data_IF_132008469880
#
_entry.id   IF_132008469880
#
_cell.length_a   1.000
_cell.length_b   1.000
_cell.length_c   1.000
_cell.angle_alpha   90.00
_cell.angle_beta   90.00
_cell.angle_gamma   90.00
#
_symmetry.space_group_name_H-M   'P 1'
#
loop_
_entity.id
_entity.type
_entity.pdbx_description
1 polymer ?
#
# COMPACT_ATOMS: atom_id res chain seq x y z
N UNK A 1 -4.91 38.00 -35.16
CA UNK A 1 -5.01 38.17 -33.70
C UNK A 1 -5.57 37.11 -33.04
N UNK A 2 -4.73 36.42 -32.94
CA UNK A 2 -5.28 34.81 -32.32
C UNK A 2 -4.76 34.63 -31.17
N UNK A 3 -5.86 34.38 -30.29
CA UNK A 3 -5.17 34.81 -28.42
C UNK A 3 -5.03 32.97 -28.33
N UNK A 4 -4.06 32.96 -27.45
CA UNK A 4 -3.87 32.05 -27.00
C UNK A 4 -4.60 31.74 -26.09
N UNK A 5 -5.19 30.92 -25.17
CA UNK A 5 -5.78 31.13 -24.27
C UNK A 5 -4.45 29.53 -23.65
N UNK A 6 -3.70 29.52 -23.03
CA UNK A 6 -2.97 29.03 -22.14
C UNK A 6 -3.67 28.74 -20.85
N UNK A 7 -4.70 27.16 -21.27
CA UNK A 7 -4.93 26.57 -19.83
C UNK A 7 -3.61 26.17 -19.42
N UNK A 8 -3.45 27.05 -18.18
CA UNK A 8 -2.82 26.79 -16.76
C UNK A 8 -3.84 25.90 -16.48
N UNK A 9 -2.99 24.29 -16.44
CA UNK A 9 -2.32 23.18 -15.62
C UNK A 9 -2.69 23.72 -14.59
N UNK A 10 -3.47 23.83 -13.67
CA UNK A 10 -3.43 23.95 -11.96
C UNK A 10 -3.08 22.89 -11.74
N UNK A 11 -1.32 22.96 -10.80
CA UNK A 11 -0.30 22.39 -10.56
C UNK A 11 -1.37 21.43 -9.22
N UNK A 12 -1.64 20.43 -9.31
CA UNK A 12 -2.10 19.82 -8.56
C UNK A 12 -1.50 20.13 -7.00
N UNK A 13 -1.96 20.27 -6.19
CA UNK A 13 -1.37 20.38 -4.68
C UNK A 13 -0.82 19.68 -3.83
N UNK A 14 0.19 19.13 -3.92
CA UNK A 14 1.07 18.10 -3.08
C UNK A 14 0.95 17.16 -3.25
N UNK A 15 1.76 16.53 -4.56
CA UNK A 15 2.52 15.11 -4.74
C UNK A 15 3.32 14.82 -3.09
N UNK A 16 2.85 13.74 -2.38
CA UNK A 16 3.74 13.51 -0.94
C UNK A 16 3.38 11.79 -1.33
N UNK A 17 4.60 11.00 -0.70
CA UNK A 17 4.66 9.56 -0.43
C UNK A 17 3.92 9.23 0.78
N UNK A 18 2.73 8.36 0.61
CA UNK A 18 2.44 8.21 1.82
C UNK A 18 3.05 6.93 2.69
N UNK A 19 3.66 6.00 1.79
CA UNK A 19 4.20 4.68 2.31
C UNK A 19 5.35 4.59 0.97
N UNK A 20 6.18 3.56 1.74
CA UNK A 20 6.97 2.59 0.57
C UNK A 20 7.72 1.38 1.21
N UNK A 21 7.66 0.61 0.75
CA UNK A 21 8.28 -0.94 0.47
C UNK A 21 10.18 -0.71 0.98
N UNK A 22 10.80 0.07 0.91
CA UNK A 22 12.09 0.14 1.30
C UNK A 22 12.57 0.59 2.61
N UNK A 23 11.49 1.68 3.16
CA UNK A 23 11.49 1.45 4.76
C UNK A 23 11.07 0.69 5.88
N UNK A 24 10.42 -0.60 4.99
CA UNK A 24 10.67 -1.85 5.86
C UNK A 24 11.76 -2.87 5.64
N UNK A 25 12.24 -2.63 4.58
CA UNK A 25 13.35 -3.55 4.15
C UNK A 25 14.16 -4.20 5.28
N UNK A 26 14.94 -2.78 5.88
CA UNK A 26 15.92 -3.43 6.96
C UNK A 26 15.05 -3.86 8.12
N UNK A 27 14.21 -4.14 8.36
CA UNK A 27 13.10 -4.46 9.32
C UNK A 27 13.17 -6.28 8.51
N UNK A 28 12.34 -6.17 7.72
CA UNK A 28 12.13 -7.74 7.19
C UNK A 28 13.33 -8.45 7.26
N UNK A 29 14.55 -7.70 6.52
CA UNK A 29 16.45 -8.37 6.64
C UNK A 29 16.21 -8.77 8.05
N UNK A 30 16.65 -7.87 9.08
CA UNK A 30 17.10 -8.91 10.08
C UNK A 30 16.01 -10.19 10.56
N UNK A 31 14.85 -9.83 10.66
CA UNK A 31 14.06 -10.84 10.79
C UNK A 31 14.25 -12.32 9.82
N UNK A 32 14.32 -11.81 8.98
CA UNK A 32 14.74 -12.99 7.77
C UNK A 32 15.99 -14.17 8.06
N UNK A 33 17.41 -12.83 8.53
CA UNK A 33 18.49 -13.39 8.69
C UNK A 33 18.12 -14.52 10.13
N UNK A 34 17.46 -13.51 10.90
CA UNK A 34 17.27 -14.34 12.15
C UNK A 34 16.60 -15.25 12.16
N UNK A 35 15.29 -15.60 11.77
CA UNK A 35 14.39 -16.82 11.62
C UNK A 35 15.42 -18.14 10.96
N UNK A 36 16.04 -17.83 9.92
CA UNK A 36 17.08 -18.61 8.94
C UNK A 36 18.50 -19.25 9.17
N UNK A 37 18.66 -18.13 10.13
CA UNK A 37 20.30 -18.44 10.63
C UNK A 37 20.94 -18.14 9.44
N UNK A 38 20.93 -17.19 8.69
CA UNK A 38 21.48 -16.79 7.12
C UNK A 38 22.43 -15.47 7.63
N UNK A 39 23.88 -15.19 7.90
CA UNK A 39 24.22 -13.86 7.83
C UNK A 39 23.98 -13.10 6.10
N UNK A 40 23.87 -11.62 7.13
CA UNK A 40 23.49 -10.56 5.54
C UNK A 40 24.05 -11.00 4.30
N UNK A 41 25.57 -10.74 4.57
CA UNK A 41 26.85 -11.75 3.31
C UNK A 41 26.25 -12.53 2.82
N UNK A 42 25.55 -13.54 2.99
CA UNK A 42 24.82 -14.98 2.54
C UNK A 42 24.01 -14.77 1.97
N UNK A 43 23.06 -13.62 1.96
CA UNK A 43 22.04 -13.84 1.47
C UNK A 43 21.97 -13.95 -0.51
N UNK A 44 21.45 -14.65 -0.79
CA UNK A 44 20.72 -14.93 -2.12
C UNK A 44 19.84 -14.14 -2.86
N UNK A 45 20.14 -13.52 -4.18
CA UNK A 45 18.88 -12.96 -4.57
C UNK A 45 17.32 -13.55 -4.82
N UNK A 46 17.36 -14.89 -4.43
CA UNK A 46 15.80 -15.39 -3.85
C UNK A 46 15.75 -14.45 -2.61
N UNK A 47 16.27 -14.94 -1.90
CA UNK A 47 16.28 -14.15 0.00
C UNK A 47 16.13 -13.06 -0.12
N UNK A 48 17.07 -12.18 -1.06
CA UNK A 48 16.18 -10.53 -1.13
C UNK A 48 15.22 -10.51 -1.77
N UNK A 49 14.81 -10.93 -2.84
CA UNK A 49 13.31 -11.23 -3.04
C UNK A 49 12.10 -11.15 -2.11
N UNK A 50 12.39 -12.55 -1.05
CA UNK A 50 11.40 -12.73 -0.55
C UNK A 50 11.32 -11.83 0.87
N UNK A 51 12.83 -11.11 0.93
CA UNK A 51 12.61 -9.83 2.21
C UNK A 51 11.98 -8.42 1.82
N UNK A 52 11.84 -8.42 0.50
CA UNK A 52 11.05 -7.37 -0.19
C UNK A 52 9.85 -7.59 -0.46
N UNK A 53 9.21 -9.10 -0.64
CA UNK A 53 7.85 -8.81 -0.74
C UNK A 53 7.51 -8.75 1.15
N UNK A 54 8.21 -9.42 2.13
CA UNK A 54 8.19 -9.12 3.67
C UNK A 54 8.02 -7.62 3.77
N UNK A 55 9.27 -6.98 3.50
CA UNK A 55 9.18 -5.61 3.69
C UNK A 55 7.72 -4.63 3.67
N UNK A 56 6.74 -5.79 2.15
CA UNK A 56 5.53 -4.52 1.56
C UNK A 56 4.70 -5.48 1.82
N UNK A 57 4.83 -6.15 3.34
CA UNK A 57 3.36 -7.09 3.68
C UNK A 57 2.17 -5.61 4.47
N UNK A 58 2.12 -4.64 4.85
CA UNK A 58 1.36 -4.22 5.36
C UNK A 58 0.86 -3.22 4.46
N UNK A 59 1.86 -2.77 3.44
CA UNK A 59 1.19 -1.86 2.50
C UNK A 59 0.82 -2.53 1.38
N UNK A 60 0.83 -3.67 0.83
CA UNK A 60 0.11 -5.02 -0.31
C UNK A 60 -0.92 -4.99 0.71
N UNK A 61 -1.43 -5.11 1.62
CA UNK A 61 -2.85 -5.14 2.31
C UNK A 61 -3.47 -4.04 2.28
N UNK A 62 -3.03 -3.02 2.42
CA UNK A 62 -3.45 -1.84 2.24
C UNK A 62 -3.87 -1.28 0.90
N UNK A 63 -2.96 -1.83 -0.22
CA UNK A 63 -3.28 -1.59 -1.82
C UNK A 63 -4.68 -2.19 -2.65
N UNK A 64 -4.38 -3.81 -1.36
CA UNK A 64 -5.44 -4.66 -2.11
C UNK A 64 -6.76 -4.65 -1.55
N UNK A 65 -6.97 -3.44 -0.34
CA UNK A 65 -8.33 -3.11 0.60
C UNK A 65 -8.32 -1.64 -0.43
N UNK A 66 -7.54 -0.80 -1.07
CA UNK A 66 -7.70 0.28 -1.54
C UNK A 66 -8.78 0.17 -3.14
N UNK A 67 -7.68 -0.87 -4.01
CA UNK A 67 -8.79 -1.56 -5.25
C UNK A 67 -10.10 -2.25 -5.16
N UNK A 68 -9.93 -3.29 -3.55
CA UNK A 68 -11.35 -3.27 -3.76
C UNK A 68 -12.66 -2.38 -3.53
N UNK A 69 -12.45 -1.54 -3.07
CA UNK A 69 -12.94 -0.08 -2.57
C UNK A 69 -13.18 1.07 -3.64
N UNK A 70 -12.56 0.59 -4.95
CA UNK A 70 -12.50 1.73 -5.93
C UNK A 70 -11.63 2.82 -5.25
N UNK A 71 -10.77 2.79 -4.65
CA UNK A 71 -10.34 4.23 -4.60
C UNK A 71 -8.61 4.58 -4.94
N UNK A 72 -8.06 4.00 -5.70
CA UNK A 72 -7.22 3.58 -6.48
C UNK A 72 -7.41 4.92 -7.40
N UNK A 73 -6.76 5.55 -8.00
CA UNK A 73 -6.87 6.69 -8.82
C UNK A 73 -6.61 6.25 -10.22
N UNK A 74 -8.18 6.65 -11.06
CA UNK A 74 -8.15 6.21 -12.53
C UNK A 74 -6.98 6.69 -13.40
N UNK A 75 -6.19 8.27 -12.92
CA UNK A 75 -5.91 9.39 -13.20
C UNK A 75 -4.03 8.94 -13.47
N UNK A 76 -3.78 8.11 -12.38
CA UNK A 76 -2.42 7.56 -11.84
C UNK A 76 -1.85 6.79 -12.89
N UNK A 77 -0.32 7.20 -13.60
CA UNK A 77 0.11 6.14 -13.91
C UNK A 77 0.35 4.96 -13.33
N UNK A 78 -0.08 4.81 -12.46
CA UNK A 78 0.27 3.33 -11.62
C UNK A 78 -1.46 2.38 -11.85
N UNK A 79 -2.37 2.97 -12.18
CA UNK A 79 -3.69 2.91 -12.84
C UNK A 79 -3.62 1.75 -13.86
N UNK A 80 -4.09 0.24 -13.22
CA UNK A 80 -4.35 -0.76 -14.21
C UNK A 80 -5.68 -1.23 -14.06
N UNK A 81 -6.51 -1.39 -14.32
CA UNK A 81 -8.00 -1.70 -14.86
C UNK A 81 -7.99 -3.39 -14.83
N UNK A 82 -7.03 -3.88 -14.94
CA UNK A 82 -6.69 -5.38 -15.89
C UNK A 82 -6.07 -5.86 -14.19
N UNK A 83 -5.19 -5.07 -13.83
CA UNK A 83 -4.52 -5.41 -12.17
C UNK A 83 -5.65 -5.47 -11.20
N UNK A 84 -6.24 -4.57 -10.83
CA UNK A 84 -7.66 -4.34 -10.21
C UNK A 84 -8.75 -5.25 -10.23
N UNK A 85 -8.97 -5.64 -11.43
CA UNK A 85 -9.93 -6.97 -11.70
C UNK A 85 -9.66 -7.89 -10.94
N UNK A 86 -8.12 -8.21 -11.17
CA UNK A 86 -7.20 -9.41 -10.65
C UNK A 86 -7.28 -9.56 -9.31
N UNK A 87 -7.04 -8.12 -8.62
CA UNK A 87 -7.00 -8.17 -7.35
C UNK A 87 -8.44 -8.11 -6.71
N UNK A 88 -9.56 -7.80 -7.21
CA UNK A 88 -10.70 -8.42 -6.88
C UNK A 88 -11.57 -9.29 -6.66
N UNK A 89 -10.87 -10.32 -7.60
CA UNK A 89 -11.31 -11.31 -8.30
C UNK A 89 -10.27 -12.45 -7.50
N UNK A 90 -9.20 -11.66 -6.80
CA UNK A 90 -8.01 -12.38 -6.07
C UNK A 90 -6.90 -13.41 -6.71
N UNK A 91 -6.92 -12.82 -7.91
CA UNK A 91 -5.89 -14.26 -9.15
C UNK A 91 -4.90 -13.26 -9.17
N UNK A 92 -4.42 -11.75 -8.18
CA UNK A 92 -3.24 -11.82 -8.22
C UNK A 92 -2.90 -11.26 -6.24
N UNK A 93 -1.83 -11.11 -5.95
CA UNK A 93 -1.50 -10.32 -4.70
C UNK A 93 -1.47 -9.01 -4.17
N UNK A 94 -2.09 -8.09 -3.53
CA UNK A 94 -1.67 -7.08 -3.13
C UNK A 94 0.29 -6.61 -3.44
N UNK A 95 0.84 -7.43 -3.22
CA UNK A 95 2.20 -7.33 -3.38
C UNK A 95 2.92 -7.14 -5.20
N UNK A 96 1.84 -8.43 -5.91
CA UNK A 96 1.99 -8.20 -7.09
C UNK A 96 1.29 -7.21 -7.70
N UNK A 97 0.72 -6.22 -7.10
CA UNK A 97 -0.08 -5.43 -8.15
C UNK A 97 1.26 -3.42 -7.29
N UNK A 98 1.25 -3.60 -6.36
CA UNK A 98 2.04 -2.94 -6.01
C UNK A 98 3.16 -3.03 -6.71
N UNK A 99 4.10 -3.81 -6.71
CA UNK A 99 5.48 -4.11 -7.62
C UNK A 99 5.27 -3.78 -8.92
N UNK A 100 4.46 -4.53 -9.34
CA UNK A 100 4.09 -4.64 -10.97
C UNK A 100 3.98 -2.98 -11.21
N UNK A 101 3.22 -2.18 -10.83
CA UNK A 101 2.29 -0.96 -10.93
C UNK A 101 2.86 0.06 -10.25
N UNK A 102 2.81 0.26 -8.98
CA UNK A 102 3.41 1.44 -8.31
C UNK A 102 4.61 1.46 -7.62
N UNK A 103 5.31 0.24 -8.39
CA UNK A 103 6.86 0.55 -8.16
C UNK A 103 7.37 0.49 -6.79
N UNK A 104 6.55 -0.02 -5.64
CA UNK A 104 6.77 -0.60 -4.48
C UNK A 104 6.61 0.63 -3.49
N UNK A 105 5.96 1.43 -3.88
CA UNK A 105 5.50 2.91 -3.57
C UNK A 105 3.93 3.04 -3.48
N UNK A 106 3.63 4.28 -2.50
CA UNK A 106 2.01 4.72 -2.56
C UNK A 106 2.26 5.93 -2.75
N UNK A 107 1.52 6.99 -3.29
CA UNK A 107 2.09 8.09 -3.33
C UNK A 107 0.00 8.91 -3.64
N UNK A 108 -0.09 10.20 -3.16
CA UNK A 108 -0.84 11.01 -3.03
C UNK A 108 -1.62 10.49 -3.98
N UNK A 109 -0.91 10.68 -5.27
CA UNK A 109 -1.70 10.62 -6.98
C UNK A 109 -2.09 9.30 -7.01
N UNK A 110 -1.70 8.18 -6.40
CA UNK A 110 -2.47 7.09 -6.57
C UNK A 110 -3.38 6.65 -6.15
N UNK A 111 -4.15 7.61 -5.33
CA UNK A 111 -5.29 7.63 -4.73
C UNK A 111 -6.38 8.00 -5.15
N UNK A 112 -7.57 7.97 -5.03
CA UNK A 112 -8.91 9.08 -5.49
C UNK A 112 -8.76 10.16 -4.86
N UNK A 113 -8.77 11.29 -5.18
CA UNK A 113 -9.06 13.01 -4.15
C UNK A 113 -9.65 12.87 -2.88
N UNK A 114 -11.23 12.05 -3.28
CA UNK A 114 -12.11 12.15 -2.14
C UNK A 114 -11.59 11.34 -0.90
N UNK A 115 -10.32 10.67 -1.07
CA UNK A 115 -9.63 9.85 0.04
C UNK A 115 -8.76 11.36 0.73
N UNK A 116 -8.07 12.01 0.19
CA UNK A 116 -6.70 12.58 0.45
C UNK A 116 -6.91 13.63 1.73
N UNK A 117 -8.43 14.04 1.52
CA UNK A 117 -8.61 14.85 3.01
C UNK A 117 -8.24 14.13 4.27
N UNK A 118 -8.25 12.90 4.58
CA UNK A 118 -8.77 11.89 5.23
C UNK A 118 -7.31 10.85 5.40
N UNK A 119 -6.37 10.22 4.24
CA UNK A 119 -5.48 9.43 4.20
C UNK A 119 -4.05 9.72 5.06
N UNK A 120 -3.90 10.45 5.55
CA UNK A 120 -2.85 11.09 6.65
C UNK A 120 -2.99 10.15 7.92
N UNK A 121 -4.68 10.99 8.37
CA UNK A 121 -4.82 10.16 9.66
C UNK A 121 -4.96 9.12 9.54
N UNK A 122 -5.82 8.48 8.78
CA UNK A 122 -6.35 7.27 8.71
C UNK A 122 -5.46 6.10 8.06
N UNK A 123 -4.01 6.68 7.53
CA UNK A 123 -3.09 5.73 7.41
C UNK A 123 -2.12 5.31 8.16
N UNK A 124 -2.39 6.32 9.31
CA UNK A 124 -1.39 6.63 10.83
C UNK A 124 -2.12 5.41 11.96
N UNK A 125 -3.44 6.00 11.73
CA UNK A 125 -4.08 4.62 12.51
C UNK A 125 -4.16 3.00 11.71
N UNK A 126 -4.39 2.90 10.71
CA UNK A 126 -4.18 1.84 9.77
C UNK A 126 -2.73 1.27 10.80
N UNK A 127 -1.55 2.01 10.40
CA UNK A 127 -0.16 1.69 10.84
C UNK A 127 -0.64 0.88 11.99
N UNK A 128 -0.80 1.96 13.09
CA UNK A 128 -0.89 1.58 14.36
C UNK A 128 -1.52 0.09 14.64
N UNK A 129 -2.85 0.17 14.17
CA UNK A 129 -3.87 -1.29 13.86
C UNK A 129 -2.66 -1.89 13.18
N UNK A 130 -1.31 -2.18 12.51
CA UNK A 130 -0.55 -3.25 12.09
C UNK A 130 0.63 -3.85 12.76
N UNK A 131 0.89 -2.61 13.76
CA UNK A 131 1.49 -2.99 14.78
C UNK A 131 1.12 -3.54 15.99
N UNK A 132 -0.20 -3.56 16.29
CA UNK A 132 -1.46 -4.15 17.28
C UNK A 132 -1.78 -5.35 16.72
N UNK A 133 -2.44 -5.65 16.19
CA UNK A 133 -3.16 -6.73 15.50
C UNK A 133 -2.14 -7.87 14.73
N UNK A 134 -1.56 -7.40 13.71
CA UNK A 134 -0.85 -8.07 12.49
C UNK A 134 0.97 -7.83 12.97
N UNK A 135 1.52 -7.51 14.23
CA UNK A 135 2.67 -7.19 15.18
C UNK A 135 3.36 -8.80 14.78
N UNK A 136 2.78 -9.97 14.69
CA UNK A 136 3.64 -11.51 14.48
C UNK A 136 4.10 -10.92 12.50
N UNK A 137 3.31 -10.44 12.02
CA UNK A 137 3.66 -10.66 10.26
C UNK A 137 4.10 -9.14 9.78
N UNK A 138 4.03 -8.14 10.16
CA UNK A 138 4.87 -6.74 9.53
C UNK A 138 6.05 -7.27 9.59
N UNK A 139 6.88 -7.11 8.50
CA UNK A 139 7.81 -7.22 8.00
C UNK A 139 8.27 -8.82 8.15
N UNK A 140 7.54 -9.81 8.63
CA UNK A 140 7.82 -10.96 8.42
C UNK A 140 7.22 -11.94 7.54
N UNK A 141 5.83 -11.84 7.08
CA UNK A 141 5.23 -12.79 5.74
C UNK A 141 5.22 -11.85 4.83
N UNK A 142 5.20 -12.49 3.71
CA UNK A 142 4.69 -12.07 2.28
C UNK A 142 2.88 -12.06 2.52
N UNK A 143 2.52 -11.33 1.56
CA UNK A 143 1.15 -11.28 1.45
C UNK A 143 0.16 -12.81 1.16
N UNK A 144 -1.01 -12.70 2.40
CA UNK A 144 -1.63 -13.80 1.61
C UNK A 144 -3.04 -13.53 2.02
N UNK A 145 -4.03 -13.83 1.19
CA UNK A 145 -5.40 -13.31 1.18
C UNK A 145 -6.24 -13.77 2.61
N UNK A 146 -5.79 -14.96 3.14
CA UNK A 146 -6.37 -15.28 4.36
C UNK A 146 -6.18 -14.20 5.35
N UNK A 147 -5.08 -13.64 5.38
CA UNK A 147 -4.76 -12.62 6.68
C UNK A 147 -5.19 -11.99 5.90
N UNK A 148 -5.41 -11.06 5.11
CA UNK A 148 -6.64 -9.78 4.22
C UNK A 148 -7.74 -10.00 5.05
N UNK A 149 -8.80 -11.74 4.75
CA UNK A 149 -9.89 -11.85 5.10
C UNK A 149 -9.84 -11.53 6.66
N UNK A 150 -9.12 -11.79 7.29
CA UNK A 150 -9.10 -11.64 8.50
C UNK A 150 -9.27 -10.40 9.43
N UNK A 151 -8.81 -9.35 8.65
CA UNK A 151 -8.64 -7.87 8.88
C UNK A 151 -9.18 -7.03 8.02
N UNK A 152 -10.01 -7.21 6.60
CA UNK A 152 -10.46 -6.68 5.66
C UNK A 152 -11.93 -5.45 7.31
N UNK A 153 -12.41 -6.37 7.56
CA UNK A 153 -13.55 -5.69 8.24
C UNK A 153 -13.11 -4.73 9.46
N UNK A 154 -12.27 -4.84 9.76
CA UNK A 154 -11.42 -3.89 10.91
C UNK A 154 -10.77 -2.82 10.04
N UNK A 155 -10.17 -3.02 9.28
CA UNK A 155 -10.11 -1.90 8.69
C UNK A 155 -11.56 -1.08 7.56
N UNK A 156 -12.28 -1.98 7.42
CA UNK A 156 -13.31 -1.11 6.97
C UNK A 156 -14.26 -0.24 8.12
N UNK A 157 -14.13 -0.96 9.69
CA UNK A 157 -14.85 -0.29 10.63
C UNK A 157 -13.66 0.82 10.66
N UNK A 158 -12.46 0.58 10.73
CA UNK A 158 -11.66 2.20 11.07
C UNK A 158 -11.63 3.35 10.59
N UNK A 159 -12.24 2.84 8.39
CA UNK A 159 -12.67 3.81 7.71
C UNK A 159 -13.36 4.15 8.44
N UNK A 160 -15.04 3.54 8.21
CA UNK A 160 -16.61 3.97 8.91
C UNK A 160 -16.15 4.83 9.72
N UNK A 161 -15.34 4.59 11.02
CA UNK A 161 -15.60 5.57 12.72
C UNK A 161 -14.88 6.67 11.66
N UNK A 162 -13.77 6.58 11.05
CA UNK A 162 -12.93 8.11 10.54
C UNK A 162 -14.29 9.10 9.54
N UNK A 163 -14.50 8.44 9.14
CA UNK A 163 -15.95 9.34 8.36
C UNK A 163 -16.88 9.81 8.81
N UNK A 164 -17.26 9.26 10.09
CA UNK A 164 -18.50 9.67 11.03
C UNK A 164 -17.87 10.70 11.91
N UNK A 165 -16.44 10.51 12.21
CA UNK A 165 -16.45 12.25 13.08
C UNK A 165 -15.85 13.35 12.07
N UNK A 166 -15.50 13.34 11.04
CA UNK A 166 -15.32 14.57 10.20
C UNK A 166 -16.59 14.83 9.74
N UNK A 167 -17.98 14.05 9.68
CA UNK A 167 -19.00 14.80 9.13
C UNK A 167 -20.04 15.63 10.63
N UNK A 168 -19.14 15.69 11.82
CA UNK A 168 -19.72 16.31 12.72
C UNK A 168 -18.90 17.50 13.00
#
# INVERSE_FOLDING_TARGET
>A
MVEHSETKKEESQFDFSIDRTDYFFYQALVFYCEENDIPSEKLSQSDMQEISKRAAFHLSIFVAWLAKHDFLNPQSDGFNLKGIQKLKNETITGTDYLFKHLDKKLYSTDISDILLPFISDFYEDYMDFCYTVLVDDVARTEFDWKIYHLVEDDIDEMFSQYQTHIRQ
#
